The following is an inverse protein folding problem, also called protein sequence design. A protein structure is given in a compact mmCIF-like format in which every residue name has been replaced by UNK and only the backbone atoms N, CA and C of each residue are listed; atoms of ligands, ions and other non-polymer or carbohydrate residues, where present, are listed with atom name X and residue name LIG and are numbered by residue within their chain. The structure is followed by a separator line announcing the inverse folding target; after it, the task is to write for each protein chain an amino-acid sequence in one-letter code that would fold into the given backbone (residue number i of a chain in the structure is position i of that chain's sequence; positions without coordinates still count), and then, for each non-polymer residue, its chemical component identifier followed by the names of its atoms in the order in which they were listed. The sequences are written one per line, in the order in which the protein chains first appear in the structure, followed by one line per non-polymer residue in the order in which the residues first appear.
data_IF_163156696359
#
_entry.id   IF_163156696359
#
_cell.length_a   1.000
_cell.length_b   1.000
_cell.length_c   1.000
_cell.angle_alpha   90.00
_cell.angle_beta   90.00
_cell.angle_gamma   90.00
#
_symmetry.space_group_name_H-M   'P 1'
#
loop_
_entity.id
_entity.type
_entity.pdbx_description
1 polymer ?
#
# COMPACT_ATOMS: atom_id res chain seq x y z
N UNK A 1 18.80 31.54 -28.26
CA UNK A 1 18.29 30.73 -27.11
C UNK A 1 16.88 29.95 -27.67
N UNK A 2 16.86 28.60 -27.74
CA UNK A 2 15.69 28.19 -28.17
C UNK A 2 14.25 28.31 -27.13
N UNK A 3 13.47 28.36 -27.07
CA UNK A 3 12.18 28.36 -26.32
C UNK A 3 12.07 27.03 -25.59
N UNK A 4 11.60 26.80 -24.58
CA UNK A 4 11.65 25.68 -23.81
C UNK A 4 10.21 24.56 -24.43
N UNK A 5 10.30 24.48 -25.86
CA UNK A 5 9.18 23.37 -26.12
C UNK A 5 8.95 22.21 -25.42
N UNK A 6 7.39 22.05 -25.06
CA UNK A 6 6.78 20.99 -24.52
C UNK A 6 8.07 19.67 -24.83
N UNK A 7 8.97 19.63 -23.97
CA UNK A 7 9.25 18.12 -23.63
C UNK A 7 8.55 16.70 -24.17
N UNK A 8 8.74 16.01 -25.57
CA UNK A 8 8.10 14.78 -25.17
C UNK A 8 8.50 13.84 -24.08
N UNK A 9 7.58 14.02 -22.96
CA UNK A 9 8.03 12.31 -22.11
C UNK A 9 8.55 11.72 -22.87
N UNK A 10 9.09 10.71 -22.51
CA UNK A 10 9.87 9.38 -22.78
C UNK A 10 8.73 8.64 -22.36
N UNK A 11 8.24 7.43 -23.09
CA UNK A 11 7.00 6.33 -22.41
C UNK A 11 7.80 5.67 -21.21
N UNK A 12 9.18 5.76 -21.37
CA UNK A 12 10.02 4.99 -20.39
C UNK A 12 10.01 5.29 -18.95
N UNK A 13 9.58 6.61 -18.69
CA UNK A 13 9.29 7.63 -17.50
C UNK A 13 7.73 6.90 -17.10
N UNK A 14 6.59 6.57 -17.60
CA UNK A 14 5.65 5.99 -17.07
C UNK A 14 5.62 5.07 -16.07
N UNK A 15 5.07 5.56 -15.01
CA UNK A 15 4.70 4.80 -13.30
C UNK A 15 3.61 3.58 -14.09
N UNK A 16 4.18 2.27 -13.71
CA UNK A 16 3.22 1.31 -14.00
C UNK A 16 3.07 0.69 -12.60
N UNK A 17 1.77 -0.40 -12.28
CA UNK A 17 1.86 -1.25 -11.21
C UNK A 17 2.63 -2.47 -12.03
N UNK A 18 4.24 -2.66 -11.06
CA UNK A 18 4.83 -3.99 -11.27
C UNK A 18 4.00 -5.03 -11.05
N UNK A 19 4.12 -5.40 -9.77
CA UNK A 19 3.42 -6.24 -8.57
C UNK A 19 2.17 -5.90 -7.56
N UNK A 20 1.24 -6.76 -7.61
CA UNK A 20 0.48 -6.52 -6.52
C UNK A 20 0.20 -7.89 -5.48
N UNK A 21 0.71 -7.22 -4.37
CA UNK A 21 0.82 -8.46 -3.47
C UNK A 21 -0.32 -8.76 -1.93
N UNK A 22 -1.43 -9.63 -2.47
CA UNK A 22 -1.56 -10.04 -1.34
C UNK A 22 -1.59 -10.77 -0.02
N UNK A 23 -1.49 -10.32 0.84
CA UNK A 23 -1.05 -11.23 2.01
C UNK A 23 -2.37 -11.30 3.30
N UNK A 24 -2.39 -12.53 3.66
CA UNK A 24 -3.51 -12.90 4.72
C UNK A 24 -2.38 -13.47 5.93
N UNK A 25 -2.72 -12.85 6.82
CA UNK A 25 -2.22 -13.58 8.34
C UNK A 25 -3.36 -14.27 9.30
N UNK A 26 -3.04 -15.33 9.73
CA UNK A 26 -3.66 -15.62 10.81
C UNK A 26 -4.07 -16.40 11.93
N UNK A 27 -2.62 -15.74 12.45
CA UNK A 27 -1.55 -15.77 13.27
C UNK A 27 -1.57 -17.38 14.17
N UNK A 28 -2.25 -18.39 13.56
CA UNK A 28 -2.13 -19.62 14.41
C UNK A 28 -2.13 -20.41 13.02
N UNK A 29 -1.59 -21.71 13.24
CA UNK A 29 -1.05 -22.94 12.25
C UNK A 29 -2.82 -24.13 12.73
N UNK A 30 -3.47 -24.18 11.47
CA UNK A 30 -4.80 -24.95 11.68
C UNK A 30 -5.05 -25.38 10.50
N UNK A 31 -6.01 -25.97 10.17
CA UNK A 31 -6.80 -26.22 8.99
C UNK A 31 -6.82 -25.75 7.90
N UNK A 32 -7.48 -24.02 8.42
CA UNK A 32 -7.76 -23.41 7.83
C UNK A 32 -6.51 -22.42 6.69
N UNK A 33 -5.09 -22.79 6.88
CA UNK A 33 -3.81 -22.40 6.29
C UNK A 33 -3.48 -23.72 4.79
N UNK A 34 -4.12 -24.67 5.15
CA UNK A 34 -4.04 -26.05 4.06
C UNK A 34 -4.15 -25.83 3.15
N UNK A 35 -4.58 -24.25 2.25
CA UNK A 35 -4.81 -24.23 0.63
C UNK A 35 -3.84 -23.73 0.03
N UNK A 36 -3.07 -23.15 0.91
CA UNK A 36 -1.89 -21.97 0.34
C UNK A 36 -0.49 -22.08 1.19
N UNK A 37 -0.02 -22.05 1.99
CA UNK A 37 0.76 -21.90 2.74
C UNK A 37 2.04 -21.62 2.27
N UNK A 38 2.75 -20.66 2.13
CA UNK A 38 4.60 -20.39 1.83
C UNK A 38 5.08 -19.49 3.08
N UNK A 39 4.25 -19.28 3.98
CA UNK A 39 4.78 -18.37 5.39
C UNK A 39 5.45 -19.15 5.89
N UNK A 40 6.97 -19.09 6.19
CA UNK A 40 7.50 -20.14 7.09
C UNK A 40 7.85 -19.12 8.56
N UNK A 41 7.34 -18.88 9.73
CA UNK A 41 7.99 -18.47 10.90
C UNK A 41 9.37 -18.94 11.17
N UNK A 42 9.94 -17.66 11.08
CA UNK A 42 11.52 -17.94 11.29
C UNK A 42 11.84 -17.58 12.87
N UNK A 43 11.10 -17.40 13.78
CA UNK A 43 11.51 -16.84 15.19
C UNK A 43 10.10 -17.65 15.99
N UNK A 44 10.80 -18.37 17.46
CA UNK A 44 9.63 -18.69 18.10
C UNK A 44 9.55 -17.96 19.04
N UNK A 45 7.95 -17.06 18.98
CA UNK A 45 7.16 -16.05 19.66
C UNK A 45 6.36 -16.42 20.10
N UNK A 46 6.63 -16.85 21.62
CA UNK A 46 5.47 -17.40 23.02
C UNK A 46 4.34 -16.59 23.36
N UNK A 47 4.68 -15.58 23.01
CA UNK A 47 3.36 -14.46 23.13
C UNK A 47 1.91 -14.55 21.67
N UNK A 48 2.22 -14.96 20.61
CA UNK A 48 1.61 -15.24 20.01
C UNK A 48 1.24 -16.93 19.63
N UNK A 49 1.89 -17.63 20.44
CA UNK A 49 1.61 -19.08 20.57
C UNK A 49 2.39 -19.73 19.14
N UNK A 50 3.44 -18.79 18.16
CA UNK A 50 4.27 -19.09 17.01
C UNK A 50 5.25 -20.27 17.50
N UNK A 51 5.46 -21.34 16.75
CA UNK A 51 6.94 -21.95 16.68
C UNK A 51 7.67 -21.58 15.56
N UNK A 52 8.71 -22.17 15.21
CA UNK A 52 9.82 -22.23 14.27
C UNK A 52 9.10 -22.96 13.20
N UNK A 53 9.28 -22.62 12.20
CA UNK A 53 8.89 -23.44 10.87
C UNK A 53 7.72 -23.79 10.78
N UNK A 54 6.63 -22.95 11.55
CA UNK A 54 5.46 -23.17 12.03
C UNK A 54 4.74 -22.48 10.14
N UNK A 55 3.62 -22.81 9.61
CA UNK A 55 2.84 -22.15 8.89
C UNK A 55 2.08 -21.36 9.13
N UNK A 56 2.18 -19.87 8.79
CA UNK A 56 1.61 -18.87 9.48
C UNK A 56 0.62 -18.02 8.35
N UNK A 57 1.17 -17.69 7.21
CA UNK A 57 0.61 -16.96 6.81
C UNK A 57 0.68 -17.24 4.67
N UNK A 58 -0.38 -16.74 4.37
CA UNK A 58 -0.53 -17.16 3.03
C UNK A 58 -0.33 -15.87 2.35
N UNK A 59 0.85 -15.88 1.11
CA UNK A 59 0.46 -14.49 -0.27
C UNK A 59 0.47 -14.88 -1.29
N UNK A 60 0.09 -14.09 -1.95
CA UNK A 60 0.09 -14.63 -3.57
C UNK A 60 0.20 -13.55 -4.17
N UNK A 61 1.28 -13.28 -5.14
CA UNK A 61 1.40 -12.34 -6.13
C UNK A 61 0.52 -12.34 -7.48
N UNK A 62 0.06 -11.10 -7.74
CA UNK A 62 -0.39 -11.26 -8.82
C UNK A 62 0.06 -9.72 -9.68
N UNK A 63 0.13 -10.23 -10.74
CA UNK A 63 1.11 -9.21 -11.65
C UNK A 63 0.05 -8.99 -13.19
N UNK A 64 0.25 -7.96 -13.70
CA UNK A 64 -0.78 -7.30 -14.60
C UNK A 64 -2.24 -6.70 -14.69
N UNK A 65 -2.84 -7.23 -15.70
CA UNK A 65 -4.38 -6.85 -15.50
C UNK A 65 -5.13 -7.32 -14.48
N UNK A 66 -4.66 -8.79 -14.16
CA UNK A 66 -5.42 -9.05 -13.26
C UNK A 66 -5.28 -8.42 -11.56
N UNK A 67 -3.59 -7.81 -12.06
CA UNK A 67 -3.60 -7.08 -10.41
C UNK A 67 -4.13 -5.79 -10.44
N UNK A 68 -4.83 -4.80 -11.74
CA UNK A 68 -5.39 -3.45 -11.65
C UNK A 68 -7.39 -3.58 -11.69
N UNK A 69 -7.52 -5.19 -11.91
CA UNK A 69 -9.19 -5.29 -11.57
C UNK A 69 -8.84 -5.28 -9.82
N UNK A 70 -8.11 -6.41 -9.58
CA UNK A 70 -8.65 -6.54 -8.04
C UNK A 70 -8.01 -5.16 -7.31
N UNK A 71 -6.87 -4.18 -8.12
CA UNK A 71 -6.54 -3.15 -7.22
C UNK A 71 -8.19 -1.98 -6.94
N UNK A 72 -8.70 -2.15 -8.29
CA UNK A 72 -9.67 -1.16 -8.49
C UNK A 72 -10.89 -1.51 -7.57
N UNK A 73 -11.20 -2.98 -6.91
CA UNK A 73 -12.18 -3.59 -6.26
C UNK A 73 -11.74 -3.06 -4.60
N UNK A 74 -10.37 -3.06 -4.63
CA UNK A 74 -9.75 -2.50 -3.27
C UNK A 74 -10.09 -1.16 -2.67
N UNK A 75 -9.26 -0.24 -3.71
CA UNK A 75 -9.50 1.33 -3.65
C UNK A 75 -11.20 1.29 -3.28
N UNK A 76 -11.82 0.53 -4.07
CA UNK A 76 -13.16 0.99 -4.04
C UNK A 76 -13.77 0.78 -2.41
N UNK A 77 -13.84 0.18 -1.35
CA UNK A 77 -13.88 -0.03 -0.48
C UNK A 77 -13.40 0.85 0.77
N UNK A 78 -12.32 1.66 0.32
CA UNK A 78 -11.59 2.68 0.63
C UNK A 78 -11.81 3.99 0.26
N UNK A 79 -12.99 4.07 -0.69
CA UNK A 79 -13.31 5.05 -1.30
C UNK A 79 -12.73 6.17 -1.98
N UNK A 80 -11.34 5.07 -2.39
CA UNK A 80 -10.26 5.84 -3.18
C UNK A 80 -9.67 6.54 -2.55
N UNK A 81 -9.66 6.72 -1.07
CA UNK A 81 -8.87 7.75 0.28
C UNK A 81 -7.86 6.66 0.50
N UNK A 82 -6.59 7.45 0.38
CA UNK A 82 -5.64 6.74 0.90
C UNK A 82 -4.65 8.18 1.86
N UNK A 83 -4.17 7.49 2.96
CA UNK A 83 -3.35 8.42 4.01
C UNK A 83 -1.93 8.50 3.50
N UNK A 84 -1.22 9.56 3.39
CA UNK A 84 0.03 10.34 3.15
C UNK A 84 1.00 9.27 3.51
N UNK A 85 0.72 8.55 5.18
CA UNK A 85 1.53 7.33 6.06
C UNK A 85 1.57 6.17 5.01
N UNK A 86 0.68 5.85 4.23
CA UNK A 86 0.56 4.39 3.45
C UNK A 86 1.59 4.26 2.13
N UNK A 87 2.28 5.46 1.73
CA UNK A 87 2.87 6.07 0.80
C UNK A 87 4.53 5.79 1.49
N UNK A 88 5.43 4.08 1.14
CA UNK A 88 6.42 4.47 1.18
C UNK A 88 7.44 5.40 0.41
N UNK A 89 8.60 5.98 1.41
CA UNK A 89 9.58 6.58 0.41
C UNK A 89 10.56 5.73 -0.49
N UNK A 90 9.87 4.43 -0.47
CA UNK A 90 10.34 3.78 -1.52
C UNK A 90 9.32 3.12 -2.70
N UNK A 91 8.40 4.13 -2.79
CA UNK A 91 7.58 3.83 -4.54
C UNK A 91 6.78 3.33 -3.77
N UNK A 92 6.44 2.46 -2.89
CA UNK A 92 5.33 1.50 -3.07
C UNK A 92 4.28 1.89 -1.88
N UNK A 93 3.01 1.72 -2.00
CA UNK A 93 1.64 1.82 -1.38
C UNK A 93 0.78 0.34 -0.69
N UNK A 94 1.05 0.56 0.19
CA UNK A 94 -0.13 -0.51 0.63
C UNK A 94 -1.50 -0.37 1.85
N UNK A 95 -2.25 -1.20 1.59
CA UNK A 95 -3.46 -0.83 2.55
C UNK A 95 -4.37 -1.92 2.87
N UNK A 96 -4.64 -2.19 4.10
CA UNK A 96 -5.25 -3.03 4.47
C UNK A 96 -6.55 -2.90 4.42
N UNK A 97 -7.77 -3.98 4.24
CA UNK A 97 -9.09 -4.01 4.50
C UNK A 97 -9.13 -5.62 5.36
N UNK A 98 -10.07 -5.35 6.13
CA UNK A 98 -10.64 -5.92 7.87
C UNK A 98 -11.04 -7.54 7.15
N UNK A 99 -12.09 -6.86 6.42
CA UNK A 99 -13.29 -8.02 5.72
C UNK A 99 -12.99 -8.39 3.86
N UNK A 100 -12.33 -9.00 3.57
CA UNK A 100 -12.48 -9.99 2.41
C UNK A 100 -14.50 -9.53 1.40
N UNK A 101 -14.97 -9.80 2.27
CA UNK A 101 -16.31 -9.75 1.63
C UNK A 101 -16.41 -8.44 0.81
N UNK A 102 -16.17 -7.20 1.09
CA UNK A 102 -16.26 -5.77 0.72
C UNK A 102 -15.70 -6.17 -0.93
N UNK A 103 -14.84 -6.87 -1.23
CA UNK A 103 -14.23 -7.35 -2.63
C UNK A 103 -15.57 -7.87 -3.45
N UNK A 104 -16.34 -8.14 -2.75
CA UNK A 104 -17.16 -8.86 -3.89
C UNK A 104 -16.86 -10.79 -3.70
N UNK A 105 -16.51 -11.11 -2.85
CA UNK A 105 -15.82 -12.59 -2.95
C UNK A 105 -17.29 -13.33 -1.80
N UNK A 106 -18.07 -14.17 -2.65
CA UNK A 106 -19.27 -14.92 -1.75
C UNK A 106 -18.40 -15.66 -0.31
N UNK A 107 -19.30 -15.24 1.03
CA UNK A 107 -18.93 -16.26 2.02
C UNK A 107 -19.07 -17.26 2.14
N UNK A 108 -17.94 -18.11 2.25
CA UNK A 108 -17.22 -19.35 2.68
C UNK A 108 -17.81 -19.70 4.30
N UNK A 109 -18.80 -20.79 4.71
CA UNK A 109 -18.45 -20.67 6.42
C UNK A 109 -16.90 -21.57 6.87
N UNK A 110 -16.44 -22.19 5.95
CA UNK A 110 -15.41 -23.26 6.41
C UNK A 110 -14.09 -22.04 6.44
N UNK A 111 -14.18 -20.91 5.49
CA UNK A 111 -12.71 -20.07 5.30
C UNK A 111 -13.57 -18.79 6.45
N UNK A 112 -14.58 -18.24 6.93
CA UNK A 112 -14.63 -16.91 7.61
C UNK A 112 -14.18 -15.95 7.03
N UNK A 113 -14.37 -14.83 7.99
CA UNK A 113 -14.03 -13.54 7.56
C UNK A 113 -12.25 -13.40 7.91
N UNK A 114 -11.94 -13.17 6.92
CA UNK A 114 -10.59 -12.69 6.86
C UNK A 114 -9.98 -11.42 6.21
N UNK A 115 -9.14 -11.00 6.99
CA UNK A 115 -8.39 -9.78 6.68
C UNK A 115 -7.50 -9.73 5.97
N UNK A 116 -7.19 -8.84 4.75
CA UNK A 116 -6.49 -8.40 3.55
C UNK A 116 -5.71 -7.63 3.75
N UNK A 117 -4.43 -7.85 3.43
CA UNK A 117 -3.28 -6.94 2.98
C UNK A 117 -2.67 -6.40 1.73
N UNK A 118 -3.46 -5.33 1.12
CA UNK A 118 -2.88 -5.00 -0.27
C UNK A 118 -1.31 -4.61 -0.28
N UNK A 119 -0.37 -4.71 -1.12
CA UNK A 119 0.53 -3.98 -0.90
C UNK A 119 1.27 -4.11 -2.80
N UNK A 120 1.06 -2.53 -2.92
CA UNK A 120 1.31 -2.49 -4.62
C UNK A 120 2.53 -1.73 -4.56
N UNK A 121 3.53 -3.00 -5.43
CA UNK A 121 5.18 -2.23 -6.00
C UNK A 121 4.41 -1.57 -7.34
N UNK A 122 4.79 -0.06 -7.52
CA UNK A 122 4.99 0.37 -8.63
C UNK A 122 6.52 0.82 -8.93
N UNK A 123 6.98 0.73 -10.32
CA UNK A 123 8.17 0.82 -11.00
C UNK A 123 7.93 1.30 -12.25
N UNK A 124 8.98 1.56 -13.05
CA UNK A 124 9.22 2.03 -14.36
C UNK A 124 9.66 0.98 -14.95
N UNK A 125 9.49 1.28 -16.34
CA UNK A 125 10.27 0.27 -17.33
C UNK A 125 12.14 0.31 -17.35
N UNK A 126 12.39 -0.83 -16.68
CA UNK A 126 13.94 -1.35 -16.46
C UNK A 126 14.61 -1.03 -15.04
N UNK A 127 12.91 -1.29 -14.12
CA UNK A 127 13.68 -1.64 -12.78
C UNK A 127 13.70 -2.91 -12.74
N UNK A 128 13.66 -3.52 -13.77
CA UNK A 128 14.18 -5.41 -13.37
C UNK A 128 15.61 -5.26 -13.25
N UNK A 129 16.21 -4.67 -13.91
CA UNK A 129 17.81 -4.38 -13.32
C UNK A 129 18.40 -5.18 -11.99
N UNK A 130 17.66 -4.95 -11.11
CA UNK A 130 18.30 -5.12 -9.91
C UNK A 130 17.80 -6.49 -9.30
N UNK A 131 17.00 -7.30 -10.40
CA UNK A 131 16.03 -8.85 -10.23
C UNK A 131 16.77 -9.77 -10.62
N UNK A 132 17.67 -9.19 -11.95
CA UNK A 132 18.04 -9.59 -13.19
C UNK A 132 19.12 -10.99 -12.57
N UNK A 133 18.97 -12.40 -12.88
CA UNK A 133 20.25 -12.71 -13.06
C UNK A 133 21.69 -12.52 -13.29
N UNK A 134 21.90 -11.80 -14.60
CA UNK A 134 22.81 -11.71 -15.47
C UNK A 134 23.19 -10.14 -15.22
N UNK A 135 24.17 -9.81 -15.36
CA UNK A 135 24.76 -8.43 -15.38
C UNK A 135 23.84 -7.66 -14.60
N UNK A 136 23.52 -8.11 -13.52
CA UNK A 136 23.03 -7.40 -12.49
C UNK A 136 23.46 -5.52 -12.36
N UNK A 137 22.39 -4.76 -12.08
CA UNK A 137 23.22 -3.05 -11.79
C UNK A 137 22.59 -2.83 -10.68
N UNK A 138 22.68 -1.38 -10.56
CA UNK A 138 21.78 -0.70 -9.71
C UNK A 138 20.77 0.32 -10.04
N UNK A 139 19.74 0.28 -9.74
CA UNK A 139 18.79 1.69 -10.43
C UNK A 139 19.60 2.95 -10.24
N UNK A 140 20.07 4.05 -11.11
CA UNK A 140 20.21 4.78 -10.99
C UNK A 140 19.13 5.61 -10.12
N UNK A 141 20.02 7.00 -9.87
CA UNK A 141 18.98 7.70 -8.65
C UNK A 141 18.23 8.47 -9.87
N UNK A 142 18.17 9.16 -11.05
CA UNK A 142 17.36 9.87 -11.73
C UNK A 142 16.25 8.89 -11.89
N UNK A 143 16.12 7.64 -12.20
CA UNK A 143 15.28 6.08 -12.59
C UNK A 143 14.23 5.99 -11.68
N UNK A 144 15.03 6.41 -10.18
CA UNK A 144 14.05 5.87 -8.89
C UNK A 144 13.21 6.84 -8.88
N UNK A 145 11.90 6.32 -7.99
CA UNK A 145 10.75 7.01 -8.37
C UNK A 145 10.70 7.49 -6.61
N UNK A 146 9.94 8.87 -6.33
CA UNK A 146 10.09 10.03 -5.26
C UNK A 146 8.90 9.35 -4.64
N UNK A 147 8.44 9.78 -3.65
CA UNK A 147 7.10 9.73 -2.96
C UNK A 147 6.26 10.24 -3.47
N UNK A 148 6.80 11.74 -3.84
CA UNK A 148 5.59 12.48 -4.54
C UNK A 148 5.38 11.89 -5.88
N UNK A 149 6.09 11.20 -6.35
CA UNK A 149 5.69 11.08 -7.80
C UNK A 149 4.53 9.60 -7.77
N UNK A 150 4.88 8.80 -6.98
CA UNK A 150 3.94 7.91 -6.48
C UNK A 150 2.28 8.18 -6.19
N UNK A 151 2.40 9.49 -5.41
CA UNK A 151 1.42 10.20 -5.04
C UNK A 151 0.63 10.84 -6.03
N UNK A 152 1.30 11.61 -6.45
CA UNK A 152 0.58 12.45 -8.48
C UNK A 152 0.07 11.11 -9.20
N UNK A 153 1.32 9.91 -9.20
CA UNK A 153 0.81 9.38 -9.91
C UNK A 153 -0.88 8.03 -9.54
N UNK A 154 -1.21 8.05 -8.64
CA UNK A 154 -2.07 7.58 -7.85
C UNK A 154 -3.32 8.59 -7.97
N UNK A 155 -3.17 9.68 -7.94
CA UNK A 155 -4.46 11.08 -8.28
C UNK A 155 -4.40 11.08 -9.64
N UNK A 156 -3.47 10.68 -10.49
CA UNK A 156 -3.68 10.75 -11.88
C UNK A 156 -5.01 9.64 -12.52
N UNK A 157 -3.99 8.50 -12.01
CA UNK A 157 -5.01 6.71 -12.26
C UNK A 157 -6.24 6.67 -11.92
N UNK A 158 -6.84 7.21 -10.54
CA UNK A 158 -7.90 6.61 -9.74
C UNK A 158 -8.63 8.31 -9.19
N UNK A 159 -8.05 9.37 -9.82
CA UNK A 159 -8.68 10.61 -8.89
C UNK A 159 -8.89 10.79 -7.68
N UNK A 160 -7.89 9.63 -6.87
CA UNK A 160 -7.84 9.49 -5.64
C UNK A 160 -7.72 10.79 -4.83
N UNK A 161 -8.41 10.74 -3.48
CA UNK A 161 -8.11 12.03 -2.67
C UNK A 161 -6.84 11.68 -1.55
N UNK A 162 -5.73 12.76 -1.94
CA UNK A 162 -5.00 12.27 -0.25
C UNK A 162 -6.04 12.89 0.98
N UNK A 163 -5.65 12.01 1.66
CA UNK A 163 -6.13 12.75 3.20
C UNK A 163 -4.87 12.84 4.07
N UNK A 164 -4.32 14.17 3.72
CA UNK A 164 -3.48 14.87 4.82
C UNK A 164 -4.40 14.77 6.17
N UNK A 165 -3.49 13.77 6.89
CA UNK A 165 -3.74 14.35 8.19
C UNK A 165 -3.61 16.02 8.50
N UNK A 166 -4.59 16.45 8.54
CA UNK A 166 -4.97 18.24 9.07
C UNK A 166 -4.41 18.19 10.65
N UNK A 167 -3.55 17.89 10.27
CA UNK A 167 -2.56 18.41 11.63
C UNK A 167 -2.76 20.08 11.90
N UNK A 168 -3.71 20.68 12.01
CA UNK A 168 -4.52 22.02 12.65
C UNK A 168 -5.56 22.09 12.55
N UNK A 169 -6.60 21.24 12.85
CA UNK A 169 -8.02 21.96 12.75
C UNK A 169 -8.23 23.28 13.96
N UNK A 170 -7.05 24.12 13.72
CA UNK A 170 -7.16 25.36 14.57
C UNK A 170 -7.33 26.65 13.59
N UNK A 171 -8.41 27.71 13.38
CA UNK A 171 -8.21 28.46 12.35
C UNK A 171 -9.25 28.15 10.86
N UNK A 172 -10.39 28.19 10.88
CA UNK A 172 -11.40 29.08 11.58
C UNK A 172 -13.05 29.04 11.79
N UNK A 173 -13.54 29.18 13.22
CA UNK A 173 -14.75 29.59 13.16
C UNK A 173 -14.70 31.12 14.02
N UNK A 174 -14.95 31.83 13.26
CA UNK A 174 -14.84 33.31 14.42
C UNK A 174 -16.35 33.08 14.34
N UNK A 175 -16.80 33.72 15.48
CA UNK A 175 -18.14 34.15 16.39
C UNK A 175 -19.01 33.53 16.29
N UNK A 176 -19.55 32.75 17.26
CA UNK A 176 -20.48 33.02 18.08
C UNK A 176 -20.29 32.70 19.38
N UNK A 177 -20.35 33.33 20.84
CA UNK A 177 -20.66 32.96 21.77
C UNK A 177 -19.00 32.59 22.87
N UNK A 178 -18.34 33.68 23.12
CA UNK A 178 -17.98 33.70 24.55
C UNK A 178 -17.67 32.65 25.59
N UNK A 179 -16.43 33.40 26.02
CA UNK A 179 -15.83 32.91 27.36
C UNK A 179 -14.67 32.04 27.39
N UNK A 180 -13.23 32.77 27.72
CA UNK A 180 -12.33 32.13 28.49
C UNK A 180 -10.87 31.09 28.30
N UNK A 181 -10.03 31.69 28.01
CA UNK A 181 -8.98 31.53 28.30
C UNK A 181 -8.71 29.89 28.86
N UNK A 182 -7.65 29.00 28.55
CA UNK A 182 -6.98 28.15 29.50
C UNK A 182 -5.46 27.53 28.70
N UNK A 183 -4.24 27.32 28.78
CA UNK A 183 -2.99 27.34 28.00
C UNK A 183 -2.96 25.85 28.01
N UNK A 184 -2.06 25.96 26.73
CA UNK A 184 -1.45 24.86 25.67
C UNK A 184 -0.21 23.80 26.82
N UNK A 185 -0.41 22.93 27.04
CA UNK A 185 0.83 21.63 26.99
C UNK A 185 0.49 20.60 26.75
N UNK A 186 1.67 20.50 25.56
CA UNK A 186 2.74 19.52 25.75
C UNK A 186 2.68 18.40 25.85
N UNK A 187 2.29 17.30 24.85
CA UNK A 187 3.14 15.82 25.30
C UNK A 187 3.31 14.92 24.03
N UNK A 188 4.58 15.25 23.76
CA UNK A 188 5.08 14.03 22.36
C UNK A 188 5.40 12.89 23.12
N UNK A 189 4.50 11.92 23.07
CA UNK A 189 5.00 10.39 23.22
C UNK A 189 4.60 9.63 22.05
#
# INVERSE_FOLDING_TARGET
MRPPGSKKENPIWELRIHKLCLNICERESGDRLTWGCQGVGAITVRSFGIRRNEKIAVYCTVCEAKAEEILEKGLKVWEYELRKNNFSDTVNFGFGIQEHIHLGIEYDPSIGIYGLDFYVVLGRLGFSITDEKHRTGCTGAKHRISKEEAMHCFQQKYDGFEVTPCGSMYLYFTSFLGQKNIPLYRLYV
#
